data_IF_175096686455
#
_entry.id   IF_175096686455
#
_cell.length_a   1.000
_cell.length_b   1.000
_cell.length_c   1.000
_cell.angle_alpha   90.00
_cell.angle_beta   90.00
_cell.angle_gamma   90.00
#
_symmetry.space_group_name_H-M   'P 1'
#
loop_
_entity.id
_entity.type
_entity.pdbx_description
1 polymer ?
#
# COMPACT_ATOMS: atom_id res chain seq x y z
N UNK A 1 -42.33 -32.09 -40.86
CA UNK A 1 -41.75 -31.11 -40.24
C UNK A 1 -42.29 -30.37 -38.98
N UNK A 2 -42.19 -30.56 -37.92
CA UNK A 2 -42.60 -29.97 -36.61
C UNK A 2 -41.21 -28.73 -36.00
N UNK A 3 -41.92 -27.68 -36.19
CA UNK A 3 -40.85 -26.66 -35.58
C UNK A 3 -40.94 -26.72 -33.81
N UNK A 4 -39.77 -27.20 -33.31
CA UNK A 4 -40.21 -27.07 -32.01
C UNK A 4 -39.65 -25.64 -31.31
N UNK A 5 -40.39 -25.02 -31.00
CA UNK A 5 -40.51 -23.69 -30.20
C UNK A 5 -40.57 -24.28 -28.62
N UNK A 6 -38.77 -23.75 -28.45
CA UNK A 6 -38.33 -24.14 -26.71
C UNK A 6 -38.50 -22.28 -26.38
N UNK A 7 -39.01 -23.37 -24.69
CA UNK A 7 -40.03 -21.61 -23.65
C UNK A 7 -38.40 -20.40 -23.62
N UNK A 8 -38.48 -19.57 -23.17
CA UNK A 8 -37.72 -18.46 -22.82
C UNK A 8 -37.31 -18.52 -21.29
N UNK A 9 -35.61 -18.75 -21.08
CA UNK A 9 -35.13 -18.95 -19.31
C UNK A 9 -34.55 -17.85 -19.73
N UNK A 10 -34.87 -16.49 -19.08
CA UNK A 10 -34.40 -15.71 -18.33
C UNK A 10 -33.43 -15.79 -17.40
N UNK A 11 -32.52 -15.57 -17.41
CA UNK A 11 -31.23 -15.73 -16.11
C UNK A 11 -30.62 -14.65 -16.39
N UNK A 12 -30.35 -13.47 -15.85
CA UNK A 12 -28.98 -13.14 -15.75
C UNK A 12 -28.15 -13.27 -14.57
N UNK A 13 -28.01 -14.72 -14.81
CA UNK A 13 -26.42 -15.24 -13.86
C UNK A 13 -25.81 -14.16 -13.25
N UNK A 14 -26.47 -13.41 -11.93
CA UNK A 14 -25.78 -12.70 -10.84
C UNK A 14 -24.16 -12.60 -11.08
N UNK A 15 -23.75 -11.65 -11.95
CA UNK A 15 -21.92 -11.69 -11.94
C UNK A 15 -21.60 -10.98 -10.45
N UNK A 16 -20.75 -12.19 -10.17
CA UNK A 16 -20.10 -11.92 -8.54
C UNK A 16 -19.70 -10.89 -8.34
N UNK A 17 -20.35 -10.03 -7.43
CA UNK A 17 -19.68 -8.89 -7.37
C UNK A 17 -18.12 -9.89 -6.51
N UNK A 18 -17.24 -9.86 -8.00
CA UNK A 18 -15.87 -9.74 -6.86
C UNK A 18 -15.75 -8.19 -6.16
N UNK A 19 -15.55 -8.34 -4.51
CA UNK A 19 -15.74 -7.13 -4.24
C UNK A 19 -14.11 -6.86 -4.18
N UNK A 20 -13.86 -5.84 -5.52
CA UNK A 20 -12.70 -5.28 -5.60
C UNK A 20 -13.33 -3.99 -4.59
N UNK A 21 -12.56 -4.50 -3.34
CA UNK A 21 -12.63 -3.06 -2.36
C UNK A 21 -11.20 -2.60 -2.91
N UNK A 22 -11.82 -1.69 -4.20
CA UNK A 22 -10.72 -0.43 -4.37
C UNK A 22 -10.47 0.11 -3.46
N UNK A 23 -8.83 0.31 -2.46
CA UNK A 23 -8.59 0.15 -1.38
C UNK A 23 -8.45 1.97 -1.19
N UNK A 24 -9.74 2.39 -1.67
CA UNK A 24 -9.52 3.58 -1.20
C UNK A 24 -9.28 4.14 0.26
N UNK A 25 -7.86 4.10 0.25
CA UNK A 25 -6.99 5.24 1.18
C UNK A 25 -7.74 6.11 1.23
N UNK A 26 -8.09 6.62 2.50
CA UNK A 26 -8.67 8.21 2.35
C UNK A 26 -7.99 8.99 3.55
N UNK A 27 -7.25 8.65 4.29
CA UNK A 27 -6.55 9.53 5.86
C UNK A 27 -5.64 8.55 6.56
N UNK A 28 -4.62 8.86 6.94
CA UNK A 28 -3.63 8.83 7.72
C UNK A 28 -4.33 7.76 8.98
N UNK A 29 -5.55 7.90 9.40
CA UNK A 29 -5.54 7.02 10.39
C UNK A 29 -6.36 5.13 9.93
N UNK A 30 -6.57 5.54 8.43
CA UNK A 30 -7.15 3.76 8.22
C UNK A 30 -4.89 3.60 7.30
N UNK A 31 -4.47 4.56 7.16
CA UNK A 31 -2.65 4.56 7.00
C UNK A 31 -2.14 3.41 7.58
N UNK A 32 -2.43 3.87 9.28
CA UNK A 32 -1.93 3.78 10.55
C UNK A 32 -2.36 2.24 10.42
N UNK A 33 -4.05 2.15 10.34
CA UNK A 33 -4.03 0.76 10.59
C UNK A 33 -3.72 -0.62 9.85
N UNK A 34 -3.56 -0.04 8.63
CA UNK A 34 -3.12 -0.54 8.03
C UNK A 34 -1.74 -1.19 7.62
N UNK A 35 -0.77 -0.63 7.83
CA UNK A 35 0.72 -0.30 8.02
C UNK A 35 1.25 -1.01 9.68
N UNK A 36 0.46 -2.50 10.19
CA UNK A 36 0.47 -3.01 11.38
C UNK A 36 1.49 -4.33 11.21
N UNK A 37 1.91 -4.68 11.94
CA UNK A 37 2.82 -6.09 12.48
C UNK A 37 2.56 -6.95 11.16
N UNK A 38 3.54 -7.36 10.59
CA UNK A 38 3.24 -8.11 9.47
C UNK A 38 2.46 -7.84 8.29
N UNK A 39 2.09 -6.94 8.09
CA UNK A 39 1.56 -6.33 6.82
C UNK A 39 2.51 -5.65 6.00
N UNK A 40 2.39 -6.07 4.67
CA UNK A 40 3.27 -6.01 3.63
C UNK A 40 2.51 -4.89 2.64
N UNK A 41 3.59 -4.29 1.72
CA UNK A 41 3.77 -3.19 0.69
C UNK A 41 4.94 -3.21 -0.24
N UNK A 42 4.88 -2.67 -1.10
CA UNK A 42 5.30 -2.62 -2.24
C UNK A 42 6.00 -1.13 -2.71
N UNK A 43 7.21 -1.06 -2.81
CA UNK A 43 8.01 0.56 -2.97
C UNK A 43 7.44 0.45 -4.40
N UNK A 44 7.27 1.79 -4.87
CA UNK A 44 6.71 2.08 -6.22
C UNK A 44 8.00 2.92 -6.58
N UNK A 45 8.04 4.11 -5.99
CA UNK A 45 9.13 4.98 -6.30
C UNK A 45 9.49 5.34 -4.90
N UNK A 46 10.99 6.21 -4.95
CA UNK A 46 11.69 6.47 -3.95
C UNK A 46 12.75 7.71 -3.98
N UNK A 47 13.04 7.90 -3.10
CA UNK A 47 14.44 9.02 -3.52
C UNK A 47 15.89 8.12 -3.09
N UNK A 48 15.23 6.90 -2.94
CA UNK A 48 16.34 6.16 -1.94
C UNK A 48 16.48 4.87 -3.61
N UNK A 49 17.43 5.19 -4.61
CA UNK A 49 16.54 3.72 -5.71
C UNK A 49 16.64 2.65 -5.40
N UNK A 50 17.76 2.37 -4.88
CA UNK A 50 17.64 0.89 -3.38
C UNK A 50 16.84 0.27 -3.44
N UNK A 51 15.90 1.48 -3.11
CA UNK A 51 14.30 0.72 -2.55
C UNK A 51 13.39 0.12 -3.21
N UNK A 52 13.22 1.01 -4.57
CA UNK A 52 12.15 1.00 -5.07
C UNK A 52 11.95 -0.34 -5.69
N UNK A 53 11.30 -1.31 -5.84
CA UNK A 53 10.78 -2.43 -6.40
C UNK A 53 10.43 -3.57 -5.17
N UNK A 54 11.15 -3.05 -3.84
CA UNK A 54 11.35 -4.05 -2.77
C UNK A 54 10.11 -4.16 -2.44
N UNK A 55 9.69 -5.27 -2.00
CA UNK A 55 9.05 -6.01 -0.75
C UNK A 55 8.81 -5.86 0.75
N UNK A 56 8.13 -5.24 1.41
CA UNK A 56 8.87 -4.84 2.88
C UNK A 56 7.53 -5.31 3.86
N UNK A 57 7.98 -5.84 4.55
CA UNK A 57 7.18 -6.34 5.79
C UNK A 57 7.14 -5.33 6.87
N UNK A 58 6.44 -5.19 7.70
CA UNK A 58 6.20 -4.18 8.88
C UNK A 58 6.81 -5.11 9.91
N UNK A 59 7.47 -4.80 10.65
CA UNK A 59 8.66 -5.54 11.69
C UNK A 59 7.86 -5.10 13.24
N UNK A 60 7.52 -3.69 12.87
CA UNK A 60 7.47 -3.27 14.55
C UNK A 60 6.45 -1.75 14.10
N UNK A 61 5.64 -1.51 15.14
CA UNK A 61 5.06 -0.25 15.36
C UNK A 61 5.33 0.30 16.00
N UNK A 62 5.24 1.74 16.17
CA UNK A 62 5.73 2.42 16.99
C UNK A 62 3.84 3.91 16.30
N UNK A 63 4.24 4.81 18.08
CA UNK A 63 3.19 5.62 18.02
C UNK A 63 3.16 6.33 16.40
N UNK A 64 4.46 7.16 16.32
CA UNK A 64 4.92 8.08 15.33
C UNK A 64 5.59 7.54 14.05
N UNK A 65 6.14 6.19 13.93
CA UNK A 65 6.60 5.55 12.71
C UNK A 65 6.52 3.66 13.11
N UNK A 66 6.61 3.28 11.75
CA UNK A 66 7.17 1.78 12.10
C UNK A 66 8.29 1.72 11.63
N UNK A 67 8.59 0.45 11.53
CA UNK A 67 10.01 -0.31 11.66
C UNK A 67 9.73 -1.46 9.76
N UNK A 68 10.22 -1.38 9.21
CA UNK A 68 10.38 -2.67 8.05
C UNK A 68 11.37 -3.35 7.51
N UNK A 69 11.07 -4.31 7.18
CA UNK A 69 12.46 -5.48 6.50
C UNK A 69 12.23 -5.47 5.30
N UNK A 70 12.99 -5.96 4.52
CA UNK A 70 12.58 -6.67 3.06
C UNK A 70 12.37 -8.09 2.99
N UNK A 71 10.95 -8.36 2.75
CA UNK A 71 10.58 -9.29 2.59
C UNK A 71 11.28 -10.71 2.44
N UNK A 72 11.73 -10.55 1.21
CA UNK A 72 12.39 -11.80 0.49
C UNK A 72 14.04 -11.77 1.03
N UNK A 73 14.20 -10.82 1.52
CA UNK A 73 15.48 -10.75 2.13
C UNK A 73 16.45 -10.03 3.27
N UNK A 74 15.51 -10.96 4.81
CA UNK A 74 15.81 -10.37 6.23
C UNK A 74 17.40 -10.21 6.45
N UNK A 75 18.26 -10.84 6.26
CA UNK A 75 19.46 -9.99 6.08
C UNK A 75 19.41 -9.15 6.11
N UNK A 76 19.78 -8.55 4.46
CA UNK A 76 19.81 -7.16 3.69
C UNK A 76 20.39 -6.20 4.82
N UNK A 77 20.85 -5.39 4.55
CA UNK A 77 21.71 -3.84 5.69
C UNK A 77 20.64 -3.55 5.97
N UNK A 78 19.42 -2.98 5.14
CA UNK A 78 17.92 -2.31 5.47
C UNK A 78 16.86 -3.27 6.49
N UNK A 79 17.33 -4.70 6.81
CA UNK A 79 16.23 -5.78 7.50
C UNK A 79 17.42 -5.55 8.45
N UNK A 80 18.41 -5.63 8.84
CA UNK A 80 19.01 -5.79 10.08
C UNK A 80 19.44 -4.86 10.86
N UNK A 81 19.36 -3.50 10.35
CA UNK A 81 19.47 -2.66 11.09
C UNK A 81 18.82 -2.10 12.01
N UNK A 82 18.55 -0.77 12.87
CA UNK A 82 18.15 -0.20 14.38
C UNK A 82 17.23 -1.99 14.95
N UNK A 83 18.96 -2.36 15.54
CA UNK A 83 19.16 -3.56 16.29
C UNK A 83 18.07 -4.39 15.83
N UNK A 84 18.26 -4.85 14.21
CA UNK A 84 17.22 -6.04 13.97
C UNK A 84 16.07 -5.64 13.43
N UNK A 85 15.52 -4.50 13.84
CA UNK A 85 14.06 -4.21 13.68
C UNK A 85 14.00 -3.73 11.84
N UNK A 86 14.93 -3.24 11.12
CA UNK A 86 15.20 -2.75 9.89
C UNK A 86 14.79 -1.71 9.91
N UNK A 87 14.14 -0.99 8.73
CA UNK A 87 14.85 0.33 8.39
C UNK A 87 13.31 1.32 9.04
N UNK A 88 13.12 2.29 9.46
CA UNK A 88 12.44 3.15 10.51
C UNK A 88 11.46 4.13 9.04
N UNK A 89 10.58 3.95 9.06
CA UNK A 89 9.50 5.12 8.04
C UNK A 89 8.79 6.22 9.29
N UNK A 90 8.88 7.15 9.75
CA UNK A 90 8.14 8.04 10.28
C UNK A 90 6.77 8.23 9.73
N UNK A 91 5.72 8.44 10.13
CA UNK A 91 4.47 9.15 9.75
C UNK A 91 4.41 10.80 10.00
N UNK A 92 4.49 10.90 8.61
CA UNK A 92 4.21 12.77 8.60
C UNK A 92 2.48 13.16 8.60
N UNK A 93 2.79 14.51 8.33
CA UNK A 93 1.10 15.20 8.62
C UNK A 93 0.65 14.71 7.75
N UNK A 94 -1.10 14.53 8.17
CA UNK A 94 -2.39 13.99 6.71
C UNK A 94 -1.73 14.48 5.44
N UNK A 95 -1.71 15.79 5.65
CA UNK A 95 -1.40 17.13 4.50
C UNK A 95 -0.07 16.60 3.78
N UNK A 96 0.75 15.58 3.89
CA UNK A 96 1.92 15.46 3.02
C UNK A 96 1.45 13.75 2.21
N UNK A 97 0.78 13.23 2.20
CA UNK A 97 0.12 12.44 1.85
C UNK A 97 -0.97 12.77 0.56
N UNK A 98 -1.09 11.90 -0.61
CA UNK A 98 -1.99 11.47 -1.51
C UNK A 98 -2.27 10.44 -1.25
N UNK A 99 -4.00 10.02 -1.01
CA UNK A 99 -3.89 8.55 -1.14
C UNK A 99 -4.67 8.08 -2.27
N UNK A 100 -4.86 7.22 -2.69
CA UNK A 100 -5.46 6.43 -4.26
C UNK A 100 -5.02 4.96 -3.70
N UNK A 101 -4.83 4.74 -5.17
CA UNK A 101 -4.91 3.09 -5.49
C UNK A 101 -3.38 2.92 -4.92
N UNK A 102 -2.56 3.91 -5.08
CA UNK A 102 -1.05 4.13 -4.21
C UNK A 102 -0.89 4.99 -3.36
N UNK A 103 0.10 4.79 -2.14
CA UNK A 103 0.25 6.19 -0.89
C UNK A 103 1.63 6.92 -1.51
N UNK A 104 1.39 8.08 -2.14
CA UNK A 104 2.19 8.97 -2.09
C UNK A 104 2.84 10.17 -0.95
N UNK A 105 3.88 9.90 -0.47
CA UNK A 105 4.36 10.40 0.66
C UNK A 105 5.37 12.13 0.18
N UNK A 106 5.11 13.14 0.45
CA UNK A 106 5.61 13.97 0.28
C UNK A 106 6.50 14.78 1.00
N UNK A 107 7.68 15.72 0.60
CA UNK A 107 8.63 16.15 1.93
C UNK A 107 7.87 17.21 2.94
N UNK A 108 6.75 18.04 2.08
CA UNK A 108 6.21 18.83 2.35
C UNK A 108 4.24 19.10 2.38
N UNK A 109 3.62 19.57 2.76
CA UNK A 109 2.44 19.51 1.88
C UNK A 109 1.96 19.62 0.93
N UNK A 110 0.98 18.88 0.28
CA UNK A 110 0.35 18.96 -1.30
C UNK A 110 0.20 20.57 -1.26
N UNK A 111 0.89 21.27 -2.33
CA UNK A 111 0.72 22.79 -3.02
C UNK A 111 1.36 23.62 -2.65
N UNK A 112 3.10 23.58 -2.16
CA UNK A 112 3.99 24.25 -1.70
C UNK A 112 4.53 23.83 -2.30
N UNK A 113 5.66 24.51 -2.74
CA UNK A 113 6.57 25.00 -3.73
C UNK A 113 8.18 23.94 -3.50
N UNK A 114 7.96 23.27 -2.67
CA UNK A 114 8.75 22.42 -1.80
C UNK A 114 8.48 20.54 -2.16
N UNK A 115 7.37 20.71 -2.43
CA UNK A 115 6.58 19.67 -2.67
C UNK A 115 6.73 18.00 -3.13
N UNK A 116 8.32 18.00 -2.98
CA UNK A 116 9.28 17.02 -3.78
C UNK A 116 8.66 14.88 -2.74
N UNK A 117 8.16 14.51 -4.35
CA UNK A 117 8.33 13.06 -3.57
C UNK A 117 9.40 12.12 -2.86
N UNK A 118 8.92 11.84 -1.48
CA UNK A 118 9.55 11.15 -0.30
C UNK A 118 9.74 9.71 -1.24
N UNK A 119 8.40 8.86 -1.04
CA UNK A 119 7.77 7.58 -1.68
C UNK A 119 6.55 7.42 -1.99
N UNK A 120 6.59 6.41 -2.86
CA UNK A 120 5.25 5.98 -3.03
C UNK A 120 4.98 4.57 -3.20
N UNK A 121 4.24 4.06 -2.53
CA UNK A 121 4.01 2.62 -2.40
C UNK A 121 2.54 2.26 -2.11
N UNK A 122 2.90 0.65 -2.30
CA UNK A 122 0.81 0.21 -2.45
C UNK A 122 0.95 -0.97 -1.57
N UNK A 123 -0.42 -0.86 -0.87
CA UNK A 123 -0.54 -2.18 -0.06
C UNK A 123 -0.47 -3.47 -0.59
N UNK A 124 0.04 -4.82 -0.05
CA UNK A 124 -0.48 -5.83 -0.84
C UNK A 124 -1.40 -7.30 0.06
#
# INVERSE_FOLDING_TARGET
MAVNALPDTGNPSKAGKHDRRVYQMGSLSQLKKELQKGKRFIVLDHQKPDLIGTVREVSTVQGNAIYTKIADNPEHKHSICNGGRGLRMDYAKASCYEFGDSIKWFAAPIGTDDNRLIMEFKLL
#
